data_IF_293830124098
#
_entry.id   IF_293830124098
#
_cell.length_a   1.000
_cell.length_b   1.000
_cell.length_c   1.000
_cell.angle_alpha   90.00
_cell.angle_beta   90.00
_cell.angle_gamma   90.00
#
_symmetry.space_group_name_H-M   'P 1'
#
loop_
_entity.id
_entity.type
_entity.pdbx_description
1 polymer ?
#
# COMPACT_ATOMS: atom_id res chain seq x y z
N UNK A 1 -14.45 -6.26 22.62
CA UNK A 1 -14.51 -6.91 21.36
C UNK A 1 -13.44 -8.33 21.47
N UNK A 2 -14.41 -9.24 21.18
CA UNK A 2 -13.05 -10.46 21.06
C UNK A 2 -12.77 -10.09 19.93
N UNK A 3 -11.11 -9.61 19.38
CA UNK A 3 -10.31 -10.08 18.70
C UNK A 3 -10.18 -11.35 18.54
N UNK A 4 -10.59 -12.10 19.46
CA UNK A 4 -9.68 -13.89 19.28
C UNK A 4 -10.04 -14.25 17.87
N UNK A 5 -11.86 -14.20 17.23
CA UNK A 5 -11.65 -14.43 15.97
C UNK A 5 -11.14 -14.40 14.72
N UNK A 6 -10.54 -13.17 14.70
CA UNK A 6 -9.71 -12.49 13.74
C UNK A 6 -7.62 -12.86 13.73
N UNK A 7 -8.18 -13.05 15.19
CA UNK A 7 -6.12 -13.86 15.88
C UNK A 7 -6.45 -15.28 15.34
N UNK A 8 -7.52 -15.84 15.78
CA UNK A 8 -7.10 -17.34 15.29
C UNK A 8 -7.57 -17.51 14.69
N UNK A 9 -7.92 -16.75 12.97
CA UNK A 9 -8.13 -17.19 11.99
C UNK A 9 -9.47 -17.93 11.62
N UNK A 10 -10.23 -18.01 12.02
CA UNK A 10 -11.56 -18.37 11.62
C UNK A 10 -12.41 -18.28 10.87
N UNK A 11 -11.91 -18.18 9.52
CA UNK A 11 -12.66 -17.34 8.23
C UNK A 11 -13.76 -17.39 8.34
N UNK A 12 -14.42 -18.67 8.60
CA UNK A 12 -16.13 -18.87 8.87
C UNK A 12 -16.45 -17.61 9.85
N UNK A 13 -16.02 -17.94 10.53
CA UNK A 13 -16.36 -16.75 12.12
C UNK A 13 -16.86 -15.61 11.61
N UNK A 14 -15.61 -14.99 10.39
CA UNK A 14 -15.37 -13.43 10.72
C UNK A 14 -16.64 -12.53 9.91
N UNK A 15 -17.58 -13.08 9.23
CA UNK A 15 -18.07 -12.11 8.86
C UNK A 15 -19.50 -12.27 10.08
N UNK A 16 -19.87 -13.10 11.26
CA UNK A 16 -20.97 -13.02 12.30
C UNK A 16 -20.43 -11.93 13.31
N UNK A 17 -18.65 -12.45 13.19
CA UNK A 17 -18.30 -11.42 14.40
C UNK A 17 -17.88 -9.71 13.78
N UNK A 18 -18.19 -9.60 12.70
CA UNK A 18 -17.78 -8.08 12.24
C UNK A 18 -19.56 -7.79 12.41
N UNK A 19 -20.24 -8.48 11.85
CA UNK A 19 -21.84 -8.21 12.09
C UNK A 19 -22.45 -7.45 13.28
N UNK A 20 -21.79 -8.77 14.71
CA UNK A 20 -21.94 -7.98 15.58
C UNK A 20 -21.40 -7.12 16.18
N UNK A 21 -19.77 -6.58 15.88
CA UNK A 21 -19.38 -5.38 16.32
C UNK A 21 -20.34 -4.43 15.60
N UNK A 22 -20.71 -4.60 14.27
CA UNK A 22 -21.13 -3.22 13.64
C UNK A 22 -22.38 -3.08 14.16
N UNK A 23 -23.18 -3.78 15.02
CA UNK A 23 -25.02 -3.43 15.66
C UNK A 23 -24.52 -3.12 16.99
N UNK A 24 -23.26 -2.30 17.37
CA UNK A 24 -22.89 -1.36 18.60
C UNK A 24 -22.41 -0.27 17.88
N UNK A 25 -21.65 -0.31 16.75
CA UNK A 25 -20.80 0.88 16.31
C UNK A 25 -21.11 1.21 14.83
N UNK A 26 -21.07 2.56 14.54
CA UNK A 26 -20.74 2.73 12.88
C UNK A 26 -20.04 2.08 11.85
N UNK A 27 -20.43 2.14 10.84
CA UNK A 27 -19.29 1.56 9.61
C UNK A 27 -17.90 2.20 9.80
N UNK A 28 -17.45 3.19 10.11
CA UNK A 28 -16.31 4.06 10.16
C UNK A 28 -15.46 3.44 11.40
N UNK A 29 -16.31 3.12 12.81
CA UNK A 29 -15.62 2.41 13.34
C UNK A 29 -15.29 0.84 13.15
N UNK A 30 -16.02 0.23 12.98
CA UNK A 30 -16.22 -0.88 12.17
C UNK A 30 -14.90 -1.25 11.47
N UNK A 31 -14.91 -0.42 10.12
CA UNK A 31 -13.64 -0.16 9.37
C UNK A 31 -12.51 -0.20 10.06
N UNK A 32 -12.23 1.32 10.57
CA UNK A 32 -11.31 1.37 11.86
C UNK A 32 -10.80 0.01 12.77
N UNK A 33 -11.38 -0.56 13.23
CA UNK A 33 -11.53 -1.89 14.26
C UNK A 33 -10.65 -3.15 13.49
N UNK A 34 -11.48 -3.27 12.41
CA UNK A 34 -10.94 -4.46 10.87
C UNK A 34 -9.14 -3.59 10.49
N UNK A 35 -9.54 -2.19 10.47
CA UNK A 35 -7.72 -1.67 9.42
C UNK A 35 -6.95 -2.02 10.67
N UNK A 36 -7.10 -1.39 12.07
CA UNK A 36 -6.30 -1.58 13.02
C UNK A 36 -5.44 -3.17 12.73
N UNK A 37 -6.47 -4.37 13.05
CA UNK A 37 -6.49 -5.45 13.08
C UNK A 37 -5.77 -5.91 11.72
N UNK A 38 -5.97 -5.21 10.12
CA UNK A 38 -4.68 -5.49 9.13
C UNK A 38 -3.60 -5.13 9.61
N UNK A 39 -3.04 -4.44 10.23
CA UNK A 39 -1.95 -3.99 10.69
C UNK A 39 -1.18 -5.11 11.96
N UNK A 40 -2.12 -5.19 12.71
CA UNK A 40 -1.67 -6.16 13.55
C UNK A 40 -1.56 -7.57 13.06
N UNK A 41 -2.10 -7.46 12.46
CA UNK A 41 -1.95 -9.36 11.81
C UNK A 41 -0.47 -9.06 10.56
N UNK A 42 -0.03 -7.79 10.49
CA UNK A 42 0.99 -7.50 8.89
C UNK A 42 2.27 -8.45 9.94
N UNK A 43 2.32 -9.38 9.41
CA UNK A 43 3.79 -9.72 8.71
C UNK A 43 4.41 -8.91 7.44
N UNK A 44 5.81 -8.43 6.78
CA UNK A 44 6.65 -8.16 5.99
C UNK A 44 6.19 -9.38 5.01
N UNK A 45 5.17 -9.63 3.91
CA UNK A 45 4.60 -10.59 3.15
C UNK A 45 4.20 -9.88 2.09
N UNK A 46 3.89 -10.07 0.94
CA UNK A 46 3.08 -9.48 0.25
C UNK A 46 1.38 -9.38 0.19
N UNK A 47 1.14 -10.66 0.86
CA UNK A 47 -0.10 -10.64 1.12
C UNK A 47 -0.60 -9.94 2.37
N UNK A 48 -0.08 -9.10 3.52
CA UNK A 48 -0.07 -8.61 4.32
C UNK A 48 -0.20 -7.17 3.90
N UNK A 49 0.37 -6.95 3.03
CA UNK A 49 0.39 -5.38 2.58
C UNK A 49 -0.28 -5.19 1.55
N UNK A 50 -1.10 -5.88 0.32
CA UNK A 50 -2.37 -5.87 0.17
C UNK A 50 -3.23 -6.20 0.84
N UNK A 51 -3.88 -6.26 1.97
CA UNK A 51 -4.59 -6.60 2.82
C UNK A 51 -5.10 -4.64 3.09
N UNK A 52 -3.67 -4.17 3.91
CA UNK A 52 -3.79 -2.83 4.26
C UNK A 52 -3.92 -1.93 2.96
N UNK A 53 -3.26 -2.36 1.69
CA UNK A 53 -3.77 -1.30 0.63
C UNK A 53 -5.41 -1.31 0.26
N UNK A 54 -5.85 -2.52 0.55
CA UNK A 54 -6.99 -2.57 0.31
C UNK A 54 -8.15 -2.24 0.95
N UNK A 55 -7.64 -2.48 2.25
CA UNK A 55 -8.21 -1.65 3.52
C UNK A 55 -8.61 0.03 2.98
N UNK A 56 -7.41 0.24 2.74
CA UNK A 56 -7.31 1.85 2.23
C UNK A 56 -8.05 2.19 1.37
N UNK A 57 -7.92 1.52 0.04
CA UNK A 57 -8.63 1.56 -0.94
C UNK A 57 -10.17 1.65 -0.59
N UNK A 58 -11.27 0.82 -0.04
CA UNK A 58 -12.44 0.59 0.97
C UNK A 58 -12.68 1.47 1.14
N UNK A 59 -12.04 2.74 2.29
CA UNK A 59 -12.09 3.85 2.78
C UNK A 59 -12.32 4.70 1.63
N UNK A 60 -11.17 5.06 0.65
CA UNK A 60 -11.53 6.07 -0.47
C UNK A 60 -12.40 5.96 -1.70
N UNK A 61 -13.39 4.39 -1.31
CA UNK A 61 -14.51 4.33 -2.00
C UNK A 61 -15.70 4.15 -1.58
N UNK A 62 -15.48 4.54 -0.10
CA UNK A 62 -16.70 4.39 0.80
C UNK A 62 -18.11 4.47 0.38
N UNK A 63 -18.22 5.65 -0.24
CA UNK A 63 -19.16 6.18 -1.10
C UNK A 63 -19.55 5.63 -2.20
N UNK A 64 -18.69 5.38 -2.97
CA UNK A 64 -19.05 4.22 -4.09
C UNK A 64 -19.48 2.67 -3.91
N UNK A 65 -18.69 1.97 -2.77
CA UNK A 65 -19.22 0.84 -2.83
C UNK A 65 -20.62 0.43 -1.79
N UNK A 66 -20.54 -0.70 -1.93
CA UNK A 66 -21.26 -1.53 -0.80
C UNK A 66 -20.39 -1.49 0.51
N UNK A 67 -20.21 -0.22 1.19
CA UNK A 67 -18.98 -0.02 2.15
C UNK A 67 -19.15 -1.37 3.42
N UNK A 68 -20.23 -1.61 3.94
CA UNK A 68 -20.29 -2.87 4.52
C UNK A 68 -20.24 -4.12 4.68
N UNK A 69 -20.11 -4.15 3.59
CA UNK A 69 -19.65 -5.65 3.07
C UNK A 69 -18.19 -5.41 2.57
N UNK A 70 -17.84 -4.56 2.01
CA UNK A 70 -16.06 -4.27 1.42
C UNK A 70 -15.47 -4.38 3.28
N UNK A 71 -16.10 -3.89 4.07
CA UNK A 71 -15.30 -3.74 5.74
C UNK A 71 -15.19 -5.57 5.97
N UNK A 72 -16.62 -6.41 5.55
CA UNK A 72 -16.47 -8.00 6.11
C UNK A 72 -14.99 -8.93 5.00
N UNK A 73 -15.09 -8.28 3.92
CA UNK A 73 -13.88 -8.52 2.80
C UNK A 73 -12.45 -8.24 3.43
N UNK A 74 -12.61 -7.31 3.58
CA UNK A 74 -10.97 -6.77 4.20
C UNK A 74 -10.94 -7.79 5.69
N UNK A 75 -11.76 -7.51 6.35
CA UNK A 75 -11.33 -8.59 7.57
C UNK A 75 -10.77 -10.03 7.14
N UNK A 76 -11.59 -10.63 6.36
CA UNK A 76 -11.51 -11.96 5.47
C UNK A 76 -10.10 -11.95 4.92
N UNK A 77 -9.88 -10.84 4.68
CA UNK A 77 -8.47 -10.91 3.82
C UNK A 77 -7.14 -10.34 4.91
N UNK A 78 -7.76 -9.44 5.56
CA UNK A 78 -6.91 -9.55 7.06
C UNK A 78 -5.81 -10.67 7.78
N UNK A 79 -7.01 -11.74 8.12
CA UNK A 79 -7.18 -12.86 8.77
C UNK A 79 -6.28 -14.05 7.91
N UNK A 80 -6.92 -13.93 7.03
CA UNK A 80 -6.27 -14.71 5.75
C UNK A 80 -4.95 -15.05 5.95
N UNK A 81 -3.75 -13.25 5.35
CA UNK A 81 -2.83 -12.83 5.46
C UNK A 81 -2.03 -13.09 6.40
N UNK A 82 -2.67 -13.31 7.56
CA UNK A 82 -2.12 -13.52 8.84
C UNK A 82 -1.27 -14.72 8.39
N UNK A 83 0.52 -14.74 8.77
CA UNK A 83 1.62 -15.82 8.79
C UNK A 83 1.63 -15.91 9.93
N UNK A 84 1.71 -17.43 10.54
CA UNK A 84 2.28 -18.75 11.83
C UNK A 84 3.65 -17.75 12.50
N UNK A 85 3.95 -17.32 11.34
CA UNK A 85 5.00 -16.32 12.16
C UNK A 85 5.11 -15.00 12.39
N UNK A 86 3.76 -14.25 12.15
CA UNK A 86 3.38 -13.13 11.82
C UNK A 86 3.95 -12.74 13.70
N UNK A 87 4.89 -11.35 13.84
CA UNK A 87 4.64 -11.31 15.39
C UNK A 87 4.21 -10.68 15.61
N UNK A 88 3.82 -11.26 17.32
CA UNK A 88 2.27 -10.05 17.62
C UNK A 88 3.05 -8.31 17.68
N UNK A 89 1.33 -8.17 17.42
CA UNK A 89 1.88 -6.61 17.19
C UNK A 89 2.61 -6.01 18.94
N UNK A 90 3.10 -5.12 18.16
CA UNK A 90 3.84 -4.17 18.66
C UNK A 90 2.99 -2.78 18.71
N UNK A 91 2.60 -1.96 19.81
CA UNK A 91 1.20 -1.13 19.51
C UNK A 91 2.50 0.16 20.08
N UNK A 92 3.52 -0.24 20.79
CA UNK A 92 4.36 0.49 21.80
C UNK A 92 5.69 0.82 20.77
N UNK A 93 5.90 1.82 21.00
CA UNK A 93 7.45 2.23 20.52
C UNK A 93 8.05 1.48 20.57
N UNK A 94 9.62 1.14 20.31
CA UNK A 94 10.97 0.70 21.25
C UNK A 94 11.10 1.85 21.96
N UNK A 95 12.11 1.10 22.84
CA UNK A 95 13.06 2.85 23.70
C UNK A 95 14.35 2.48 22.85
N UNK A 96 14.38 4.12 22.65
CA UNK A 96 15.68 4.61 22.22
C UNK A 96 16.46 4.82 22.67
N UNK A 97 17.92 4.40 21.60
CA UNK A 97 19.02 3.82 22.14
C UNK A 97 19.41 5.55 22.56
N UNK A 98 20.42 5.92 23.54
CA UNK A 98 21.44 6.89 23.97
C UNK A 98 22.35 7.74 22.91
N UNK A 99 22.84 6.68 21.69
CA UNK A 99 23.87 6.77 20.84
C UNK A 99 22.82 7.07 19.24
N UNK A 100 21.01 6.94 19.25
CA UNK A 100 20.57 7.11 17.92
C UNK A 100 20.76 8.57 17.40
N UNK A 101 21.15 8.93 16.07
CA UNK A 101 21.13 10.08 15.94
C UNK A 101 19.92 11.16 15.60
N UNK A 102 19.25 10.19 15.03
CA UNK A 102 17.73 10.54 14.50
C UNK A 102 17.53 11.29 12.68
N UNK A 103 18.45 11.46 12.86
CA UNK A 103 18.60 12.39 11.28
C UNK A 103 17.96 11.26 10.31
N UNK A 104 18.22 11.67 8.74
CA UNK A 104 17.78 11.11 7.62
C UNK A 104 18.83 9.87 7.71
N UNK A 105 19.97 10.17 7.53
CA UNK A 105 21.19 9.52 6.97
C UNK A 105 21.03 7.91 8.49
N UNK A 106 20.69 8.43 9.41
CA UNK A 106 20.65 7.04 10.33
C UNK A 106 19.43 6.28 10.05
N UNK A 107 18.46 6.42 9.20
CA UNK A 107 17.29 5.62 8.67
C UNK A 107 18.09 5.01 7.21
N UNK A 108 18.46 5.44 6.27
CA UNK A 108 19.25 5.38 5.34
C UNK A 108 20.29 4.09 5.78
N UNK A 109 21.28 4.28 6.81
CA UNK A 109 21.80 3.23 7.08
C UNK A 109 21.45 2.06 7.92
N UNK A 110 20.46 2.63 8.64
CA UNK A 110 20.16 1.36 9.12
C UNK A 110 19.32 0.27 8.17
N UNK A 111 18.27 1.07 6.58
CA UNK A 111 17.97 0.16 5.83
C UNK A 111 18.90 -0.44 5.14
N UNK A 112 19.83 0.08 4.77
CA UNK A 112 21.04 -0.08 4.17
C UNK A 112 21.35 -1.41 4.51
N UNK A 113 21.74 -1.49 5.99
CA UNK A 113 21.79 -2.89 7.20
C UNK A 113 21.16 -3.77 7.14
N UNK A 114 20.12 -3.41 6.67
CA UNK A 114 18.55 -4.46 7.44
C UNK A 114 18.11 -4.51 8.22
N UNK A 115 18.86 -3.30 9.41
CA UNK A 115 18.58 -3.52 10.56
C UNK A 115 16.91 -2.43 11.04
N UNK A 116 16.22 -3.68 10.74
CA UNK A 116 14.92 -3.55 11.70
C UNK A 116 14.65 -2.82 12.52
N UNK A 117 15.36 -3.00 13.48
CA UNK A 117 15.35 -2.16 15.01
C UNK A 117 15.77 -0.72 15.29
N UNK A 118 17.12 -0.66 14.39
CA UNK A 118 17.50 0.83 14.62
C UNK A 118 16.43 1.60 13.82
N UNK A 119 15.70 0.87 12.72
CA UNK A 119 14.98 1.55 11.55
C UNK A 119 13.36 2.04 12.38
N UNK A 120 13.33 1.40 13.05
CA UNK A 120 11.70 1.71 14.51
C UNK A 120 12.00 2.54 15.38
N UNK A 121 13.78 2.75 15.93
CA UNK A 121 13.82 2.91 17.08
C UNK A 121 13.87 4.74 16.68
N UNK A 122 14.49 5.13 14.77
CA UNK A 122 14.49 6.38 14.32
C UNK A 122 13.06 6.78 14.15
N UNK A 123 12.03 5.47 13.72
CA UNK A 123 10.81 5.99 13.59
C UNK A 123 10.30 6.54 15.00
N UNK A 124 10.39 5.55 16.23
CA UNK A 124 10.15 6.37 17.29
C UNK A 124 10.36 7.49 17.83
N UNK A 125 11.72 7.76 17.95
CA UNK A 125 12.36 9.35 17.78
C UNK A 125 11.81 10.60 17.28
N UNK A 126 10.79 9.94 15.92
CA UNK A 126 10.79 11.02 14.67
C UNK A 126 8.90 11.30 14.15
N UNK A 127 8.33 10.48 14.47
CA UNK A 127 7.10 10.65 14.13
C UNK A 127 5.91 11.26 14.45
N UNK A 128 6.34 12.26 15.38
CA UNK A 128 5.52 13.03 15.76
C UNK A 128 6.21 14.43 15.29
N UNK A 129 7.31 14.70 14.67
CA UNK A 129 8.00 15.47 14.10
C UNK A 129 7.92 16.28 13.15
N UNK A 130 7.66 17.75 12.82
CA UNK A 130 7.14 18.49 11.75
C UNK A 130 7.83 18.30 10.11
N UNK A 131 8.89 17.49 10.23
CA UNK A 131 10.16 17.39 8.95
C UNK A 131 9.79 15.82 8.98
N UNK A 132 9.55 15.09 9.73
CA UNK A 132 9.47 13.34 9.41
C UNK A 132 9.07 12.95 8.33
N UNK A 133 7.59 13.39 7.54
CA UNK A 133 7.25 12.80 6.36
C UNK A 133 8.07 13.24 5.06
N UNK A 134 8.97 14.42 5.28
CA UNK A 134 10.02 14.47 4.43
C UNK A 134 11.23 13.48 4.33
N UNK A 135 11.55 13.18 5.84
CA UNK A 135 12.89 12.43 5.66
C UNK A 135 12.30 11.11 5.39
N UNK A 136 10.88 10.41 6.03
CA UNK A 136 10.37 9.27 5.71
C UNK A 136 10.14 9.11 4.49
N UNK A 137 9.73 10.19 3.31
CA UNK A 137 9.59 9.81 2.03
C UNK A 137 10.64 9.82 1.21
N UNK A 138 11.98 10.66 1.52
CA UNK A 138 12.66 10.90 0.76
C UNK A 138 13.43 8.99 0.78
N UNK A 139 13.69 8.85 1.77
CA UNK A 139 14.04 7.53 1.78
C UNK A 139 13.33 6.27 1.55
N UNK A 140 11.97 6.45 1.45
CA UNK A 140 10.69 5.23 0.67
C UNK A 140 11.36 5.47 -0.64
N UNK A 141 11.91 6.63 -1.23
CA UNK A 141 12.28 6.79 -2.72
C UNK A 141 13.64 6.59 -2.75
N UNK A 142 14.35 6.35 -2.15
CA UNK A 142 16.03 6.07 -2.48
C UNK A 142 16.03 5.18 -3.71
N UNK A 143 15.07 3.98 -3.35
CA UNK A 143 15.05 3.00 -4.74
C UNK A 143 13.96 2.57 -5.02
N UNK A 144 13.58 2.00 -6.28
CA UNK A 144 12.12 1.68 -6.64
C UNK A 144 12.38 -0.03 -7.19
N UNK A 145 13.47 -1.07 -6.75
CA UNK A 145 13.19 -2.01 -7.17
C UNK A 145 12.05 -2.75 -6.06
N UNK A 146 11.69 -3.77 -6.05
CA UNK A 146 10.18 -4.60 -6.64
C UNK A 146 9.01 -3.11 -6.92
N UNK A 147 9.27 -2.55 -8.54
CA UNK A 147 8.32 -1.90 -8.69
C UNK A 147 7.90 -0.97 -7.93
N UNK A 148 9.10 -0.40 -6.84
CA UNK A 148 8.65 0.94 -5.94
C UNK A 148 7.50 0.84 -4.96
N UNK A 149 7.40 -0.44 -4.50
CA UNK A 149 6.33 -1.05 -3.26
C UNK A 149 7.01 -0.33 -2.15
N UNK A 150 8.06 0.18 -1.62
CA UNK A 150 8.52 0.83 -0.71
C UNK A 150 7.78 2.16 -0.53
N UNK A 151 7.77 2.92 -1.57
CA UNK A 151 6.96 4.23 -1.58
C UNK A 151 5.77 4.41 -1.29
N UNK A 152 4.73 2.97 -2.28
CA UNK A 152 3.51 2.92 -2.21
C UNK A 152 2.94 2.59 -0.51
N UNK A 153 3.60 1.96 0.18
CA UNK A 153 3.30 1.12 1.02
C UNK A 153 3.80 2.38 1.99
N UNK A 154 4.90 2.86 1.91
CA UNK A 154 4.99 4.27 3.00
C UNK A 154 4.09 5.37 2.97
N UNK A 155 3.55 5.67 1.50
CA UNK A 155 2.31 6.46 1.23
C UNK A 155 1.05 6.23 2.22
N UNK A 156 0.42 4.82 1.82
CA UNK A 156 -0.21 4.08 2.24
C UNK A 156 -0.59 4.50 3.80
N UNK A 157 0.73 3.97 4.46
CA UNK A 157 1.11 3.89 5.56
C UNK A 157 0.73 5.37 6.50
N UNK A 158 1.20 6.46 5.52
CA UNK A 158 1.24 7.74 6.46
C UNK A 158 0.00 7.93 6.60
N UNK A 159 -1.18 7.36 5.25
CA UNK A 159 -2.73 7.95 5.13
C UNK A 159 -3.29 7.26 6.23
N UNK A 160 -3.00 5.85 6.13
CA UNK A 160 -3.59 5.02 7.80
C UNK A 160 -3.76 5.77 8.74
N UNK A 161 -2.09 6.60 8.94
CA UNK A 161 -2.01 6.76 10.16
C UNK A 161 -2.83 7.96 10.60
N UNK A 162 -2.63 8.69 9.78
CA UNK A 162 -3.98 9.71 10.01
C UNK A 162 -5.15 9.57 9.88
N UNK A 163 -5.45 8.35 9.21
CA UNK A 163 -7.46 7.95 9.73
C UNK A 163 -7.17 7.38 10.94
N UNK A 164 -6.09 6.89 11.45
CA UNK A 164 -6.72 5.69 12.54
C UNK A 164 -6.34 6.54 13.84
N UNK A 165 -6.09 7.78 13.89
CA UNK A 165 -5.71 8.65 14.75
C UNK A 165 -4.68 8.44 15.77
N UNK A 166 -4.28 9.45 16.96
CA UNK A 166 -2.53 8.55 17.61
C UNK A 166 -2.33 7.25 18.63
N UNK A 167 -3.73 6.77 18.38
CA UNK A 167 -3.21 5.38 18.96
C UNK A 167 -2.85 4.19 17.96
N UNK A 168 -2.99 4.86 16.78
CA UNK A 168 -2.45 3.64 15.76
C UNK A 168 -1.27 4.39 14.70
N UNK A 169 -0.87 5.93 15.19
CA UNK A 169 -0.04 6.16 14.41
C UNK A 169 1.40 5.58 13.99
N UNK A 170 2.19 5.12 15.17
CA UNK A 170 3.35 4.62 15.36
C UNK A 170 3.44 3.05 14.46
N UNK A 171 2.69 1.85 15.08
CA UNK A 171 1.84 1.04 14.70
C UNK A 171 1.42 0.66 13.09
N UNK A 172 0.96 2.11 12.04
CA UNK A 172 0.99 1.75 10.55
C UNK A 172 2.35 2.76 10.25
N UNK A 173 3.09 3.70 10.69
CA UNK A 173 4.32 3.74 10.32
C UNK A 173 5.46 2.93 9.95
N UNK A 174 5.31 2.24 11.10
CA UNK A 174 6.14 1.43 10.79
C UNK A 174 6.53 -0.23 9.85
N UNK A 175 4.67 -0.13 9.53
CA UNK A 175 4.84 -0.81 8.16
C UNK A 175 5.64 -0.43 7.23
N UNK A 176 5.14 1.03 6.50
CA UNK A 176 6.62 1.38 5.89
C UNK A 176 7.85 1.27 6.25
N UNK A 177 8.22 1.35 7.35
CA UNK A 177 10.13 0.83 7.68
C UNK A 177 10.18 -0.81 7.36
N UNK A 178 9.18 -1.51 7.69
CA UNK A 178 9.46 -3.21 7.76
C UNK A 178 9.53 -3.01 6.06
N UNK A 179 8.79 -2.69 4.84
CA UNK A 179 8.92 -2.66 3.81
C UNK A 179 10.68 -1.86 3.24
N UNK A 180 10.81 -1.30 3.92
CA UNK A 180 12.17 -0.45 3.15
C UNK A 180 13.16 -1.24 3.67
N UNK A 181 13.23 -2.07 4.84
CA UNK A 181 14.29 -2.71 5.54
C UNK A 181 14.09 -3.92 4.64
N UNK A 182 13.12 -4.58 4.53
CA UNK A 182 12.85 -6.19 4.18
C UNK A 182 13.45 -6.21 2.95
N UNK A 183 13.56 -5.09 1.65
CA UNK A 183 14.77 -5.11 0.77
C UNK A 183 15.61 -4.33 0.51
N UNK A 184 16.70 -4.89 0.44
CA UNK A 184 18.09 -4.03 0.66
C UNK A 184 18.39 -4.44 -1.24
N UNK A 185 18.07 -2.43 -1.12
CA UNK A 185 18.30 -2.33 -3.09
C UNK A 185 19.74 -1.18 -3.80
N UNK A 186 20.44 -1.79 -4.29
CA UNK A 186 21.11 -0.18 -5.11
C UNK A 186 20.66 1.37 -5.02
N UNK A 187 21.28 2.05 -5.42
CA UNK A 187 20.59 3.58 -5.64
C UNK A 187 20.59 3.71 -6.93
N UNK A 188 19.38 3.60 -7.29
CA UNK A 188 18.52 4.40 -8.49
C UNK A 188 19.35 5.33 -8.78
N UNK A 189 20.19 5.27 -9.92
CA UNK A 189 20.68 6.52 -10.55
C UNK A 189 19.60 7.10 -11.41
N UNK A 190 19.31 8.22 -10.93
CA UNK A 190 18.24 9.37 -11.61
C UNK A 190 19.08 10.05 -12.43
N UNK A 191 18.96 10.34 -13.39
CA UNK A 191 19.58 10.87 -14.64
C UNK A 191 17.88 12.04 -14.94
N UNK A 192 18.50 13.30 -14.15
CA UNK A 192 17.46 14.56 -14.52
C UNK A 192 16.62 14.72 -15.75
N UNK A 193 15.71 13.98 -15.87
CA UNK A 193 14.65 14.27 -17.09
C UNK A 193 13.94 14.95 -16.45
N UNK A 194 13.36 16.33 -16.36
CA UNK A 194 12.33 16.90 -15.93
C UNK A 194 11.17 16.20 -16.74
N UNK A 195 9.76 15.35 -16.47
CA UNK A 195 9.09 14.81 -17.67
C UNK A 195 7.70 15.44 -17.03
N UNK A 196 6.62 15.93 -17.90
CA UNK A 196 5.69 16.27 -18.02
C UNK A 196 4.70 15.67 -17.50
N UNK A 197 4.47 16.13 -15.69
CA UNK A 197 3.44 14.72 -15.04
C UNK A 197 1.98 14.70 -16.23
N UNK A 198 1.48 15.46 -16.73
CA UNK A 198 0.21 15.24 -17.72
C UNK A 198 0.46 13.95 -18.59
N UNK A 199 1.49 14.15 -19.19
CA UNK A 199 2.15 13.27 -20.80
C UNK A 199 2.38 12.00 -19.77
N UNK A 200 2.96 12.36 -18.40
CA UNK A 200 3.63 10.76 -17.85
C UNK A 200 2.18 10.08 -17.21
N UNK A 201 0.82 10.50 -16.48
CA UNK A 201 -0.18 9.77 -16.40
C UNK A 201 -1.01 9.39 -17.71
N UNK A 202 -1.16 10.50 -18.74
CA UNK A 202 -1.28 9.69 -20.00
C UNK A 202 -0.55 8.34 -20.51
N UNK A 203 0.55 8.80 -20.34
CA UNK A 203 1.94 7.35 -21.06
C UNK A 203 1.25 6.01 -20.41
N UNK A 204 1.45 6.61 -18.82
CA UNK A 204 1.04 4.93 -17.79
C UNK A 204 -0.16 4.83 -17.84
N UNK A 205 -1.49 5.56 -18.41
CA UNK A 205 -3.14 5.02 -18.46
C UNK A 205 -2.17 4.11 -19.39
N UNK A 206 -2.07 4.72 -20.62
CA UNK A 206 -2.57 4.25 -22.10
C UNK A 206 -1.85 3.30 -21.80
N UNK A 207 -0.57 2.79 -21.10
CA UNK A 207 0.64 1.51 -21.06
C UNK A 207 -0.60 0.60 -20.23
N UNK A 208 -1.17 0.43 -19.18
CA UNK A 208 -2.12 -0.30 -18.67
C UNK A 208 -3.27 -0.56 -19.46
N UNK A 209 -3.80 0.22 -20.23
CA UNK A 209 -4.45 -0.22 -21.07
C UNK A 209 -4.30 -1.14 -22.19
N UNK A 210 -2.76 -1.12 -22.67
CA UNK A 210 -2.28 -2.20 -23.92
C UNK A 210 -1.56 -2.72 -23.41
N UNK A 211 -1.41 -2.95 -21.73
CA UNK A 211 -0.80 -4.47 -21.24
C UNK A 211 -2.39 -4.96 -20.84
N UNK A 212 -3.47 -4.67 -21.44
CA UNK A 212 -5.26 -5.44 -20.74
C UNK A 212 -5.11 -5.76 -19.06
N UNK A 213 -4.42 -4.16 -18.67
CA UNK A 213 -4.79 -4.45 -16.91
C UNK A 213 -3.37 -5.13 -16.32
N UNK A 214 -2.35 -5.91 -16.64
CA UNK A 214 -1.19 -6.08 -16.14
C UNK A 214 -1.16 -5.86 -14.79
N UNK A 215 -0.01 -6.56 -13.95
CA UNK A 215 0.12 -6.12 -12.67
C UNK A 215 0.92 -5.04 -12.98
N UNK A 216 1.87 -5.30 -13.74
CA UNK A 216 3.37 -3.98 -13.27
C UNK A 216 2.90 -3.26 -14.12
N UNK A 217 2.16 -3.18 -15.23
CA UNK A 217 1.90 -1.47 -15.78
C UNK A 217 1.12 -0.93 -14.53
N UNK A 218 0.17 -1.51 -14.01
CA UNK A 218 -0.95 -1.66 -13.25
C UNK A 218 0.06 -0.56 -11.46
N UNK A 219 1.44 -1.45 -11.42
CA UNK A 219 1.96 -0.75 -10.30
C UNK A 219 2.95 0.38 -10.61
N UNK A 220 3.31 0.47 -11.80
CA UNK A 220 3.96 2.02 -12.26
C UNK A 220 3.13 3.00 -12.05
N UNK A 221 1.62 2.83 -12.48
CA UNK A 221 0.50 4.24 -11.91
C UNK A 221 0.51 4.09 -10.62
N UNK A 222 0.75 2.80 -10.23
CA UNK A 222 0.20 3.29 -8.25
C UNK A 222 1.48 3.86 -7.73
N UNK A 223 2.66 3.71 -7.99
CA UNK A 223 3.82 4.38 -7.70
C UNK A 223 3.88 5.93 -8.17
N UNK A 224 3.54 6.31 -9.31
CA UNK A 224 2.97 7.69 -9.88
C UNK A 224 2.34 8.23 -8.66
N UNK A 225 1.02 7.69 -8.47
CA UNK A 225 -0.12 8.20 -7.77
C UNK A 225 0.53 9.02 -6.32
N UNK A 226 1.21 7.55 -5.61
CA UNK A 226 2.19 7.35 -4.32
C UNK A 226 2.77 8.18 -4.30
N UNK A 227 3.58 8.76 -5.28
CA UNK A 227 4.52 9.95 -5.36
C UNK A 227 3.66 10.97 -5.14
N UNK A 228 2.88 11.57 -5.91
CA UNK A 228 1.91 12.28 -6.17
C UNK A 228 1.28 12.74 -4.53
N UNK A 229 0.80 11.88 -3.56
CA UNK A 229 0.29 11.73 -2.66
C UNK A 229 1.36 12.29 -1.33
N UNK A 230 2.96 12.40 -1.26
CA UNK A 230 3.51 12.75 -0.78
C UNK A 230 3.39 13.83 -0.45
N UNK A 231 3.32 14.84 -1.31
CA UNK A 231 3.32 16.33 -1.68
C UNK A 231 4.83 16.98 -1.31
N UNK A 232 6.11 15.72 -1.73
CA UNK A 232 6.85 16.22 -2.21
C UNK A 232 7.64 16.20 -3.36
N UNK A 233 8.04 17.68 -3.64
CA UNK A 233 8.70 17.95 -4.86
C UNK A 233 9.64 17.06 -5.65
N UNK A 234 10.32 16.62 -4.37
CA UNK A 234 11.91 15.59 -4.86
C UNK A 234 11.54 14.74 -5.04
N UNK A 235 10.73 13.99 -4.34
CA UNK A 235 10.35 12.60 -4.51
C UNK A 235 9.09 12.37 -5.98
N UNK A 236 8.24 13.28 -6.31
CA UNK A 236 7.97 13.21 -7.30
C UNK A 236 8.51 13.89 -8.24
N UNK A 237 9.70 14.21 -8.71
CA UNK A 237 10.63 14.57 -9.28
C UNK A 237 11.38 13.13 -9.70
N UNK A 238 11.66 12.67 -8.86
CA UNK A 238 12.85 11.34 -8.39
C UNK A 238 11.32 10.36 -9.26
N UNK A 239 10.56 9.64 -8.76
CA UNK A 239 9.90 8.84 -9.11
C UNK A 239 8.99 9.53 -10.66
N UNK A 240 8.88 10.51 -11.08
CA UNK A 240 8.45 10.64 -12.37
C UNK A 240 9.73 10.38 -13.18
N UNK A 241 10.99 10.88 -12.89
CA UNK A 241 12.33 10.49 -14.02
C UNK A 241 12.16 8.72 -14.30
N UNK A 242 12.20 8.13 -13.24
CA UNK A 242 12.46 6.55 -13.07
C UNK A 242 11.57 6.04 -13.91
N UNK A 243 10.23 6.53 -13.94
CA UNK A 243 9.26 6.30 -14.95
C UNK A 243 9.18 6.36 -16.02
N UNK A 244 9.50 7.15 -16.10
CA UNK A 244 9.82 8.09 -17.79
C UNK A 244 11.23 6.52 -18.27
N UNK A 245 11.69 6.09 -17.88
CA UNK A 245 12.86 5.66 -18.33
C UNK A 245 12.79 4.33 -18.57
N UNK A 246 11.48 3.70 -17.71
CA UNK A 246 11.09 2.24 -17.87
C UNK A 246 9.67 2.48 -18.73
N UNK A 247 9.05 3.69 -19.49
CA UNK A 247 7.70 3.29 -20.42
C UNK A 247 8.19 3.21 -21.37
N UNK A 248 8.64 1.92 -21.89
CA UNK A 248 8.78 0.88 -23.27
C UNK A 248 7.51 0.00 -22.91
N UNK A 249 6.27 0.53 -23.89
CA UNK A 249 5.75 -0.41 -23.90
C UNK A 249 5.70 -2.07 -25.09
N UNK A 250 6.36 -2.41 -24.02
CA UNK A 250 6.75 -4.19 -24.03
C UNK A 250 6.16 -4.89 -23.21
N UNK A 251 6.19 -6.17 -23.66
CA UNK A 251 5.42 -6.96 -22.65
C UNK A 251 6.41 -7.98 -21.70
N UNK A 252 6.48 -7.75 -20.87
CA UNK A 252 7.63 -8.30 -20.05
C UNK A 252 7.53 -9.53 -19.95
N UNK A 253 8.17 -10.51 -20.36
CA UNK A 253 8.02 -12.05 -20.67
C UNK A 253 8.66 -12.75 -19.76
N UNK A 254 9.28 -12.39 -19.10
CA UNK A 254 10.76 -12.73 -18.16
C UNK A 254 10.05 -13.58 -16.72
N UNK A 255 9.19 -13.16 -16.12
CA UNK A 255 8.50 -13.86 -14.86
C UNK A 255 7.08 -14.09 -14.64
N UNK A 256 6.83 -15.07 -15.08
CA UNK A 256 6.04 -16.23 -14.92
C UNK A 256 5.31 -15.68 -13.66
N UNK A 257 4.39 -15.62 -13.12
CA UNK A 257 3.55 -15.06 -11.88
C UNK A 257 3.39 -16.83 -10.90
N UNK A 258 3.83 -16.50 -9.59
CA UNK A 258 4.08 -17.79 -8.92
C UNK A 258 2.64 -18.39 -8.52
N UNK A 259 2.53 -19.42 -8.89
CA UNK A 259 1.40 -19.96 -8.51
C UNK A 259 0.87 -19.60 -6.32
N UNK A 260 0.64 -18.99 -6.25
CA UNK A 260 0.24 -18.70 -4.80
C UNK A 260 -1.22 -18.91 -4.39
N UNK A 261 -1.28 -19.50 -3.48
CA UNK A 261 -2.70 -20.52 -2.94
C UNK A 261 -3.77 -18.83 -2.96
N UNK A 262 -4.42 -18.60 -3.77
CA UNK A 262 -5.25 -17.52 -3.80
C UNK A 262 -6.62 -17.94 -3.34
N UNK A 263 -6.50 -16.08 -2.25
CA UNK A 263 -7.75 -16.45 -1.59
C UNK A 263 -8.83 -15.15 -2.35
N UNK A 264 -10.17 -15.34 -2.01
CA UNK A 264 -11.35 -14.81 -2.80
C UNK A 264 -11.16 -13.18 -3.15
N UNK A 265 -10.35 -12.62 -2.77
CA UNK A 265 -10.28 -11.09 -2.42
C UNK A 265 -8.30 -10.70 -2.99
N UNK A 266 -7.69 -11.45 -2.81
CA UNK A 266 -6.03 -11.35 -2.32
C UNK A 266 -5.44 -10.42 -3.04
N UNK A 267 -5.22 -10.56 -4.56
CA UNK A 267 -4.07 -9.98 -5.37
C UNK A 267 -4.86 -8.97 -6.12
N UNK A 268 -5.82 -9.73 -7.57
CA UNK A 268 -6.33 -9.62 -8.64
C UNK A 268 -7.67 -8.20 -8.26
N UNK A 269 -8.26 -8.59 -7.35
CA UNK A 269 -9.55 -7.60 -6.69
C UNK A 269 -8.90 -6.39 -6.04
N UNK A 270 -7.61 -6.51 -5.18
CA UNK A 270 -7.23 -5.76 -4.38
C UNK A 270 -6.46 -4.78 -5.33
N UNK A 271 -5.85 -5.19 -6.25
CA UNK A 271 -5.30 -4.59 -7.73
C UNK A 271 -6.42 -3.45 -8.32
N UNK A 272 -7.75 -4.22 -8.25
CA UNK A 272 -8.43 -3.29 -8.94
C UNK A 272 -9.20 -2.58 -8.33
N UNK A 273 -9.71 -2.67 -6.97
CA UNK A 273 -10.01 -2.03 -6.08
C UNK A 273 -8.87 -0.54 -5.73
N UNK A 274 -7.88 -0.96 -5.94
CA UNK A 274 -6.56 0.19 -5.76
C UNK A 274 -6.46 1.16 -6.84
N UNK A 275 -6.75 0.32 -8.39
CA UNK A 275 -7.04 1.01 -9.87
C UNK A 275 -7.95 2.01 -9.38
N UNK A 276 -9.43 1.60 -8.58
CA UNK A 276 -10.57 2.50 -8.65
C UNK A 276 -10.08 3.99 -8.05
N UNK A 277 -9.80 3.57 -6.99
CA UNK A 277 -9.22 4.25 -5.76
C UNK A 277 -8.56 5.75 -6.81
N UNK A 278 -6.87 5.09 -6.98
CA UNK A 278 -5.86 5.94 -8.10
C UNK A 278 -6.70 6.59 -8.83
N UNK A 279 -7.88 6.19 -9.63
CA UNK A 279 -8.49 6.79 -10.81
C UNK A 279 -9.34 7.99 -10.18
N UNK A 280 -10.05 7.73 -9.05
CA UNK A 280 -10.49 8.67 -8.37
C UNK A 280 -9.69 9.61 -7.64
N UNK A 281 -8.68 9.49 -7.30
CA UNK A 281 -8.18 10.28 -7.10
C UNK A 281 -7.29 11.11 -8.24
N UNK A 282 -6.71 10.86 -8.91
CA UNK A 282 -6.35 10.93 -10.30
C UNK A 282 -6.79 12.15 -11.55
N UNK A 283 -7.95 11.36 -11.59
CA UNK A 283 -8.92 11.90 -12.40
C UNK A 283 -9.04 13.78 -12.98
N UNK A 284 -9.62 14.19 -11.56
CA UNK A 284 -9.68 15.49 -11.32
C UNK A 284 -8.14 16.56 -11.35
N UNK A 285 -7.08 15.63 -11.37
CA UNK A 285 -5.49 16.47 -11.37
C UNK A 285 -5.48 15.98 -13.07
N UNK A 286 -5.61 15.25 -13.89
CA UNK A 286 -5.39 14.76 -15.15
C UNK A 286 -6.38 14.27 -16.10
N UNK A 287 -7.31 15.41 -16.06
CA UNK A 287 -9.17 15.21 -16.95
C UNK A 287 -8.88 14.82 -18.27
N UNK A 288 -7.54 14.51 -18.79
CA UNK A 288 -7.59 14.14 -20.32
C UNK A 288 -7.15 12.51 -20.49
N UNK A 289 -6.50 11.78 -19.20
CA UNK A 289 -6.38 10.57 -19.19
C UNK A 289 -7.39 9.28 -19.07
N UNK A 290 -7.35 8.38 -20.23
CA UNK A 290 -8.62 7.78 -20.09
C UNK A 290 -8.55 6.09 -18.80
N UNK A 291 -9.18 7.12 -18.21
CA UNK A 291 -9.26 6.71 -16.63
C UNK A 291 -10.35 5.20 -16.94
N UNK A 292 -11.00 5.56 -17.64
CA UNK A 292 -12.62 4.01 -17.95
C UNK A 292 -11.57 3.10 -18.73
N UNK A 293 -11.30 3.41 -19.73
CA UNK A 293 -10.54 2.48 -20.87
C UNK A 293 -9.38 1.34 -19.49
N UNK A 294 -8.54 2.18 -18.93
CA UNK A 294 -7.72 1.63 -17.81
C UNK A 294 -8.52 0.89 -17.06
N UNK A 295 -9.73 1.47 -16.47
CA UNK A 295 -10.27 0.37 -15.38
C UNK A 295 -11.12 -0.68 -16.23
N UNK A 296 -11.41 -0.43 -17.40
CA UNK A 296 -12.29 -1.84 -18.28
C UNK A 296 -11.16 -2.85 -18.48
N UNK A 297 -9.65 -2.41 -18.12
CA UNK A 297 -8.56 -3.04 -18.91
C UNK A 297 -8.32 -3.87 -17.62
N UNK A 298 -8.32 -3.21 -16.08
CA UNK A 298 -7.88 -4.22 -15.01
C UNK A 298 -9.42 -4.96 -14.58
N UNK A 299 -10.12 -4.91 -14.97
CA UNK A 299 -11.65 -5.61 -14.91
C UNK A 299 -11.49 -6.65 -15.91
N UNK A 300 -10.92 -6.62 -17.11
CA UNK A 300 -10.63 -7.83 -17.81
C UNK A 300 -9.87 -8.75 -17.93
N UNK A 301 -8.98 -8.01 -16.98
CA UNK A 301 -7.45 -8.77 -16.29
C UNK A 301 -8.22 -9.84 -14.94
N UNK A 302 -9.15 -9.05 -14.30
CA UNK A 302 -9.82 -9.86 -13.24
C UNK A 302 -10.69 -11.18 -13.93
N UNK A 303 -11.25 -11.05 -14.95
CA UNK A 303 -11.93 -12.06 -15.33
C UNK A 303 -11.35 -13.49 -16.07
N UNK A 304 -9.74 -12.98 -16.28
CA UNK A 304 -9.28 -13.65 -16.78
C UNK A 304 -8.62 -14.50 -15.18
N UNK A 305 -8.62 -13.71 -14.71
CA UNK A 305 -8.48 -14.85 -13.04
C UNK A 305 -9.28 -15.40 -12.39
N UNK A 306 -9.23 -16.75 -12.18
CA UNK A 306 -10.02 -17.37 -11.44
C UNK A 306 -11.17 -17.13 -10.72
N UNK A 307 -11.23 -16.03 -10.29
CA UNK A 307 -11.90 -15.19 -9.19
C UNK A 307 -13.60 -14.47 -9.99
N UNK A 308 -14.95 -15.21 -9.75
CA UNK A 308 -16.27 -14.25 -9.66
C UNK A 308 -16.54 -13.55 -8.35
N UNK A 309 -16.36 -12.16 -8.75
CA UNK A 309 -17.43 -11.25 -8.00
C UNK A 309 -17.48 -10.13 -8.74
N UNK A 310 -18.89 -10.08 -8.88
CA UNK A 310 -19.17 -8.63 -9.79
C UNK A 310 -19.22 -7.60 -8.99
N UNK A 311 -18.99 -6.43 -9.65
CA UNK A 311 -18.96 -5.21 -9.54
C UNK A 311 -20.51 -4.73 -9.91
N UNK A 312 -21.26 -4.12 -8.98
CA UNK A 312 -22.52 -3.34 -9.34
C UNK A 312 -22.65 -2.51 -10.03
#
# INVERSE_FOLDING_TARGET
MNYEPFIERDLPAIPAVVAEFRAAHSAEETWTAVTRFAVLAFAPSQHSMHALLACLSVWDLREEIKFDEAIVQCAIYAAASRQPWSEPPMLDPPKIDEGQRGDVEELRAAIAASDRLRAERWLASRYDNADFSSDYFAVASDDFEDLGHKLIVASAAMRLADLLGEKGRYAMLRVGIWEMVAVGGGESGVGGRRSDLESLCNALVANVIANDGDIFSAHALFLFDAALQTNDDAVIARVASHLAGINSPTPDTRHPTPQIETYPFARDYGACLKAHAVAKRLRPKFPNADFNGMLAAMHRNLEKSSEEMTFA
#
